data_IF_982597679128
#
_entry.id   IF_982597679128
#
_cell.length_a   1.000
_cell.length_b   1.000
_cell.length_c   1.000
_cell.angle_alpha   90.00
_cell.angle_beta   90.00
_cell.angle_gamma   90.00
#
_symmetry.space_group_name_H-M   'P 1'
#
loop_
_entity.id
_entity.type
_entity.pdbx_description
1 polymer ?
#
# COMPACT_ATOMS: atom_id res chain seq x y z
N UNK A 1 -4.94 21.36 38.43
CA UNK A 1 -4.90 21.51 36.51
C UNK A 1 -3.86 20.98 36.02
N UNK A 2 -2.32 20.95 37.14
CA UNK A 2 -1.13 19.90 36.82
C UNK A 2 -1.32 18.55 36.35
N UNK A 3 -2.48 17.98 36.88
CA UNK A 3 -3.08 16.58 36.49
C UNK A 3 -3.81 15.96 35.39
N UNK A 4 -4.56 17.06 35.01
CA UNK A 4 -5.73 17.49 34.06
C UNK A 4 -4.52 17.48 32.57
N UNK A 5 -3.42 18.41 32.96
CA UNK A 5 -2.66 18.60 31.53
C UNK A 5 -1.95 17.70 31.27
N UNK A 6 -1.46 16.93 32.36
CA UNK A 6 -0.65 15.76 32.20
C UNK A 6 -1.74 14.30 31.47
N UNK A 7 -3.15 14.40 31.37
CA UNK A 7 -3.53 13.37 30.86
C UNK A 7 -4.33 13.62 29.30
N UNK A 8 -4.07 15.21 29.17
CA UNK A 8 -4.37 15.83 27.72
C UNK A 8 -3.19 15.32 27.10
N UNK A 9 -2.17 15.56 28.04
CA UNK A 9 -0.43 15.73 27.26
C UNK A 9 -0.62 13.77 26.68
N UNK A 10 -1.06 12.92 27.02
CA UNK A 10 -1.15 11.22 27.27
C UNK A 10 -2.01 11.13 26.11
N UNK A 11 -3.28 11.49 26.38
CA UNK A 11 -4.06 11.59 24.88
C UNK A 11 -3.47 11.92 23.72
N UNK A 12 -2.92 12.74 23.58
CA UNK A 12 -2.57 13.50 22.29
C UNK A 12 -1.05 12.37 21.79
N UNK A 13 -0.15 11.83 22.60
CA UNK A 13 0.53 11.37 22.19
C UNK A 13 -0.11 9.76 21.78
N UNK A 14 -0.96 9.53 22.68
CA UNK A 14 -1.53 7.94 22.33
C UNK A 14 -2.83 8.25 20.73
N UNK A 15 -3.02 9.18 20.57
CA UNK A 15 -3.82 9.72 19.32
C UNK A 15 -2.71 9.85 18.21
N UNK A 16 -1.44 10.07 18.33
CA UNK A 16 -0.89 10.16 16.65
C UNK A 16 -0.12 8.92 16.50
N UNK A 17 -0.08 7.79 16.74
CA UNK A 17 -0.39 6.30 16.36
C UNK A 17 -1.35 5.82 15.72
N UNK A 18 -2.87 6.37 16.07
CA UNK A 18 -4.37 6.28 15.47
C UNK A 18 -3.96 6.90 13.90
N UNK A 19 -3.35 7.11 13.37
CA UNK A 19 -2.78 8.02 11.84
C UNK A 19 -2.90 6.42 11.11
N UNK A 20 -3.98 5.82 10.20
CA UNK A 20 -3.76 5.18 9.36
C UNK A 20 -2.38 5.39 8.21
N UNK A 21 -1.71 4.46 8.46
CA UNK A 21 -0.62 4.20 7.35
C UNK A 21 -0.89 3.66 6.04
N UNK A 22 -0.58 4.66 5.16
CA UNK A 22 -0.74 3.66 3.54
C UNK A 22 -0.32 2.89 3.34
N UNK A 23 -0.56 1.72 2.77
CA UNK A 23 -0.06 0.56 2.61
C UNK A 23 -0.05 0.01 0.95
N UNK A 24 1.02 0.10 0.56
CA UNK A 24 1.12 -0.45 -0.69
C UNK A 24 1.85 -1.44 -1.00
N UNK A 25 0.66 -1.94 -2.38
CA UNK A 25 0.38 -3.29 -2.65
C UNK A 25 1.03 -3.55 -4.54
N UNK A 26 1.97 -3.93 -4.64
CA UNK A 26 1.97 -4.29 -6.01
C UNK A 26 1.29 -5.72 -6.34
N UNK A 27 0.27 -6.03 -7.81
CA UNK A 27 -0.49 -7.18 -7.26
C UNK A 27 -0.25 -7.13 -9.32
N UNK A 28 -0.07 -8.45 -9.35
CA UNK A 28 -0.20 -9.15 -10.98
C UNK A 28 -0.88 -9.55 -10.96
N UNK A 29 -1.70 -8.98 -12.01
CA UNK A 29 -2.38 -9.95 -13.24
C UNK A 29 -2.08 -10.36 -14.15
N UNK A 30 -2.30 -11.87 -14.11
CA UNK A 30 -1.65 -12.77 -15.16
C UNK A 30 -2.52 -12.80 -16.38
N UNK A 31 -3.83 -12.57 -16.68
CA UNK A 31 -4.20 -12.24 -17.42
C UNK A 31 -4.39 -11.00 -18.63
N UNK A 32 -3.54 -10.33 -18.11
CA UNK A 32 -4.05 -8.43 -18.54
C UNK A 32 -2.54 -7.90 -18.55
N UNK A 33 -1.43 -8.78 -18.61
CA UNK A 33 0.23 -8.44 -19.00
C UNK A 33 0.41 -7.34 -17.97
N UNK A 34 -0.05 -6.92 -16.67
CA UNK A 34 0.02 -6.00 -15.72
C UNK A 34 0.19 -6.08 -14.41
N UNK A 35 0.85 -5.03 -13.55
CA UNK A 35 1.10 -4.81 -11.93
C UNK A 35 0.43 -3.64 -11.91
N UNK A 36 -0.62 -4.14 -10.96
CA UNK A 36 -1.56 -3.01 -10.40
C UNK A 36 -0.88 -2.16 -8.74
N UNK A 37 -0.41 -1.14 -9.42
CA UNK A 37 0.40 -0.55 -7.81
C UNK A 37 -1.38 0.09 -6.85
N UNK A 38 -1.87 -0.54 -5.93
CA UNK A 38 -2.78 -0.44 -5.02
C UNK A 38 -2.27 0.71 -3.34
N UNK A 39 -2.99 1.68 -3.18
CA UNK A 39 -2.49 2.50 -2.20
C UNK A 39 -4.21 1.64 -1.14
N UNK A 40 -3.73 1.47 -0.12
CA UNK A 40 -4.94 1.26 0.91
C UNK A 40 -4.72 1.80 2.20
N UNK A 41 -5.76 2.71 2.28
CA UNK A 41 -5.74 3.85 3.64
C UNK A 41 -6.58 2.81 5.27
N UNK A 42 -6.51 1.72 5.08
CA UNK A 42 -6.92 0.62 6.03
C UNK A 42 -8.18 0.69 5.76
N UNK A 43 -9.35 1.53 5.17
CA UNK A 43 -11.02 1.71 4.87
C UNK A 43 -10.68 1.08 3.37
N UNK A 44 -10.31 2.09 2.30
CA UNK A 44 -10.53 1.76 0.88
C UNK A 44 -9.48 1.89 0.59
N UNK A 45 -9.55 1.39 -0.63
CA UNK A 45 -8.11 0.93 -2.10
C UNK A 45 -8.52 1.52 -3.29
N UNK A 46 -7.30 1.85 -3.57
CA UNK A 46 -7.51 2.91 -4.74
C UNK A 46 -6.33 2.40 -5.93
N UNK A 47 -6.95 2.12 -6.99
CA UNK A 47 -5.67 1.68 -7.93
C UNK A 47 -4.86 3.15 -8.14
N UNK A 48 -3.66 3.00 -7.64
CA UNK A 48 -3.16 4.47 -7.87
C UNK A 48 -2.30 4.64 -9.83
N UNK A 49 -1.89 3.20 -10.10
CA UNK A 49 -1.29 2.94 -11.30
C UNK A 49 -1.53 1.42 -11.71
N UNK A 50 -1.65 1.53 -12.97
CA UNK A 50 -1.38 0.53 -14.06
C UNK A 50 0.24 0.04 -14.48
N UNK A 51 0.96 -0.57 -14.24
CA UNK A 51 2.42 -0.80 -14.75
C UNK A 51 2.09 -2.22 -16.09
N UNK A 52 2.18 -1.95 -17.86
CA UNK A 52 2.51 -2.83 -18.22
C UNK A 52 3.40 -3.64 -18.16
N UNK A 53 3.45 -5.24 -18.03
CA UNK A 53 4.42 -6.18 -18.31
C UNK A 53 4.45 -6.14 -19.83
N UNK A 54 5.60 -6.34 -20.82
CA UNK A 54 5.70 -6.97 -21.72
C UNK A 54 5.21 -8.59 -21.79
N UNK A 55 4.16 -8.66 -23.31
CA UNK A 55 3.97 -10.10 -23.52
C UNK A 55 5.03 -10.20 -24.43
N UNK A 56 5.41 -11.93 -24.11
CA UNK A 56 6.43 -12.54 -24.79
C UNK A 56 5.65 -13.68 -25.54
N UNK A 57 5.99 -13.75 -27.20
CA UNK A 57 5.50 -14.57 -28.30
C UNK A 57 5.27 -16.00 -27.79
N UNK A 58 5.74 -16.70 -27.30
CA UNK A 58 5.76 -17.93 -27.21
C UNK A 58 5.50 -18.50 -25.32
N UNK A 59 4.89 -17.24 -24.72
CA UNK A 59 5.06 -17.89 -23.32
C UNK A 59 3.18 -17.09 -23.00
N UNK A 60 2.43 -17.56 -22.75
CA UNK A 60 1.20 -17.23 -21.64
C UNK A 60 0.63 -16.44 -20.63
N UNK A 61 1.68 -17.25 -19.99
CA UNK A 61 1.90 -16.88 -18.52
C UNK A 61 2.29 -15.47 -18.15
N UNK A 62 1.43 -14.34 -17.92
CA UNK A 62 1.52 -13.05 -17.60
C UNK A 62 2.61 -12.76 -16.08
N UNK A 63 2.84 -11.90 -15.74
CA UNK A 63 3.66 -11.27 -14.54
C UNK A 63 4.07 -12.63 -13.40
N UNK A 64 4.80 -13.14 -12.93
CA UNK A 64 4.88 -13.97 -11.90
C UNK A 64 6.07 -13.86 -11.25
N UNK A 65 5.76 -13.60 -10.14
CA UNK A 65 7.48 -13.24 -9.01
C UNK A 65 7.29 -11.51 -9.31
N UNK A 66 7.43 -10.80 -8.09
CA UNK A 66 7.96 -9.44 -7.80
C UNK A 66 9.29 -9.16 -7.05
N UNK A 67 10.11 -8.44 -7.13
CA UNK A 67 11.26 -8.16 -6.54
C UNK A 67 10.99 -6.31 -6.45
N UNK A 68 10.68 -6.33 -4.81
CA UNK A 68 11.24 -5.10 -4.78
C UNK A 68 11.93 -4.19 -3.95
N UNK A 69 12.78 -3.03 -4.68
CA UNK A 69 13.51 -2.46 -4.06
C UNK A 69 13.57 -1.69 -2.92
N UNK A 70 14.52 -1.61 -1.55
CA UNK A 70 14.26 -0.68 -0.83
C UNK A 70 14.12 1.04 -1.22
N UNK A 71 14.71 1.24 -2.07
CA UNK A 71 15.12 2.89 -2.64
C UNK A 71 13.56 3.22 -3.16
#
# INVERSE_FOLDING_TARGET
>A
MKRLFQLVLIIIIGASGLSAKDYYIYCTAESEDEVALIRFDGKTAHVEKRISVGVWPVEIEGPHGITVSPD
#
